data_IF_110553606799
#
_entry.id   IF_110553606799
#
_cell.length_a   1.000
_cell.length_b   1.000
_cell.length_c   1.000
_cell.angle_alpha   90.00
_cell.angle_beta   90.00
_cell.angle_gamma   90.00
#
_symmetry.space_group_name_H-M   'P 1'
#
loop_
_entity.id
_entity.type
_entity.pdbx_description
1 polymer ?
#
# COMPACT_ATOMS: atom_id res chain seq x y z
N UNK A 1 24.07 26.32 78.82
CA UNK A 1 22.85 25.19 79.47
C UNK A 1 22.09 25.28 79.19
N UNK A 2 21.37 25.36 77.80
CA UNK A 2 19.78 25.87 77.66
C UNK A 2 19.12 23.78 77.36
N UNK A 3 18.30 24.30 78.04
CA UNK A 3 17.24 22.71 77.65
C UNK A 3 16.01 23.16 77.11
N UNK A 4 16.27 22.83 76.02
CA UNK A 4 15.14 22.88 74.88
C UNK A 4 14.07 22.04 74.84
N UNK A 5 13.08 22.39 75.24
CA UNK A 5 11.59 21.61 75.50
C UNK A 5 11.53 21.52 74.32
N UNK A 6 10.95 20.03 73.94
CA UNK A 6 10.26 19.48 72.80
C UNK A 6 8.83 19.17 73.34
N UNK A 7 7.93 20.33 72.55
CA UNK A 7 6.86 20.22 72.51
C UNK A 7 6.37 19.36 71.80
N UNK A 8 5.46 18.19 72.08
CA UNK A 8 4.76 16.84 71.50
C UNK A 8 4.09 17.42 70.60
N UNK A 9 3.76 17.98 69.51
CA UNK A 9 2.33 17.85 68.58
C UNK A 9 2.06 17.44 68.12
N UNK A 10 0.82 16.15 69.01
CA UNK A 10 -0.24 15.44 68.18
C UNK A 10 -0.38 15.57 66.61
N UNK A 11 0.24 15.01 65.90
CA UNK A 11 -0.25 14.79 64.18
C UNK A 11 -1.41 14.31 63.88
N UNK A 12 -2.41 15.22 63.85
CA UNK A 12 -3.71 14.43 63.71
C UNK A 12 -3.82 13.71 62.85
N UNK A 13 -3.64 12.32 62.23
CA UNK A 13 -3.76 11.98 60.92
C UNK A 13 -5.12 12.34 60.02
N UNK A 14 -4.93 12.95 59.89
CA UNK A 14 -6.33 13.63 58.65
C UNK A 14 -6.31 12.75 57.64
N UNK A 15 -7.68 11.89 57.63
CA UNK A 15 -7.34 10.35 56.56
C UNK A 15 -8.19 10.74 54.99
N UNK A 16 -7.05 11.07 54.02
CA UNK A 16 -7.21 11.74 52.84
C UNK A 16 -8.17 10.32 52.43
N UNK A 17 -9.12 10.24 52.20
CA UNK A 17 -9.86 9.59 51.90
C UNK A 17 -9.96 9.78 50.14
N UNK A 18 -8.80 9.13 49.36
CA UNK A 18 -8.35 9.49 47.90
C UNK A 18 -9.35 8.74 47.29
N UNK A 19 -10.00 9.70 46.36
CA UNK A 19 -11.28 8.92 45.42
C UNK A 19 -10.93 8.08 44.19
N UNK A 20 -11.01 7.13 45.09
CA UNK A 20 -11.01 5.61 43.99
C UNK A 20 -11.80 5.49 42.72
N UNK A 21 -10.97 5.53 42.06
CA UNK A 21 -11.00 5.63 40.52
C UNK A 21 -12.67 5.51 39.42
N UNK A 22 -13.08 6.42 38.67
CA UNK A 22 -14.28 6.04 37.83
C UNK A 22 -13.77 5.93 36.72
N UNK A 23 -12.11 6.46 36.24
CA UNK A 23 -11.82 6.42 35.04
C UNK A 23 -11.46 5.31 34.43
N UNK A 24 -11.43 4.17 34.97
CA UNK A 24 -11.08 2.86 34.34
C UNK A 24 -11.98 1.83 33.43
N UNK A 25 -13.86 2.27 34.05
CA UNK A 25 -14.90 1.94 33.39
C UNK A 25 -15.02 2.79 32.24
N UNK A 26 -14.72 4.01 31.59
CA UNK A 26 -14.64 4.61 30.58
C UNK A 26 -13.51 3.94 29.88
N UNK A 27 -12.79 3.59 30.01
CA UNK A 27 -11.78 3.06 29.11
C UNK A 27 -12.13 1.65 27.95
N UNK A 28 -12.86 0.69 28.88
CA UNK A 28 -13.46 -0.45 28.09
C UNK A 28 -14.71 -0.16 27.38
N UNK A 29 -15.62 0.65 27.60
CA UNK A 29 -17.03 0.71 27.00
C UNK A 29 -16.17 1.68 25.34
N UNK A 30 -15.32 2.49 25.54
CA UNK A 30 -14.69 3.22 24.60
C UNK A 30 -14.02 2.11 23.75
N UNK A 31 -13.36 1.10 24.39
CA UNK A 31 -12.73 -0.17 23.54
C UNK A 31 -13.26 -0.89 22.64
N UNK A 32 -14.50 -1.36 23.51
CA UNK A 32 -15.78 -2.33 22.70
C UNK A 32 -16.44 -0.87 21.41
N UNK A 33 -16.70 0.20 21.58
CA UNK A 33 -17.19 1.02 20.50
C UNK A 33 -16.41 1.16 19.35
N UNK A 34 -15.31 1.22 19.89
CA UNK A 34 -14.41 1.86 18.45
C UNK A 34 -14.10 0.04 17.66
N UNK A 35 -14.17 -0.86 18.34
CA UNK A 35 -14.35 -2.75 17.75
C UNK A 35 -15.94 -2.68 16.82
N UNK A 36 -16.69 -2.25 17.53
CA UNK A 36 -17.70 -2.54 16.80
C UNK A 36 -17.81 -1.43 15.58
N UNK A 37 -17.59 -0.45 15.65
CA UNK A 37 -17.31 0.50 14.48
C UNK A 37 -16.42 0.38 13.20
N UNK A 38 -15.33 -0.81 14.07
CA UNK A 38 -14.48 -1.59 12.72
C UNK A 38 -15.29 -2.53 12.25
N UNK A 39 -16.09 -3.26 12.91
CA UNK A 39 -16.19 -4.69 12.24
C UNK A 39 -17.79 -4.25 11.72
N UNK A 40 -18.72 -3.45 12.33
CA UNK A 40 -19.72 -2.55 11.08
C UNK A 40 -18.89 -2.27 10.18
N UNK A 41 -17.83 -1.74 9.59
CA UNK A 41 -17.61 -0.68 9.03
C UNK A 41 -16.75 -2.13 7.40
N UNK A 42 -16.09 -2.86 8.16
CA UNK A 42 -15.71 -4.07 7.50
C UNK A 42 -17.11 -5.13 7.44
N UNK A 43 -17.87 -5.44 7.91
CA UNK A 43 -19.19 -5.75 7.49
C UNK A 43 -19.70 -5.33 6.10
N UNK A 44 -19.95 -3.96 6.24
CA UNK A 44 -20.48 -3.14 5.38
C UNK A 44 -19.93 -3.18 4.20
N UNK A 45 -18.39 -2.81 4.04
CA UNK A 45 -17.80 -3.18 2.61
C UNK A 45 -17.63 -4.61 2.01
N UNK A 46 -17.70 -5.51 2.97
CA UNK A 46 -17.43 -6.91 2.25
C UNK A 46 -19.07 -7.10 1.96
N UNK A 47 -20.41 -6.57 2.23
CA UNK A 47 -21.46 -6.55 1.81
C UNK A 47 -20.97 -5.64 0.44
N UNK A 48 -21.01 -4.30 0.10
CA UNK A 48 -21.03 -3.49 -1.23
C UNK A 48 -20.23 -4.30 -2.08
N UNK A 49 -18.88 -5.27 -1.82
CA UNK A 49 -17.92 -5.69 -2.68
C UNK A 49 -18.68 -6.93 -2.96
N UNK A 50 -19.47 -7.80 -2.20
CA UNK A 50 -20.17 -9.33 -2.56
C UNK A 50 -20.99 -8.48 -3.55
N UNK A 51 -21.96 -7.95 -3.45
CA UNK A 51 -23.33 -7.08 -4.21
C UNK A 51 -22.77 -6.39 -5.02
N UNK A 52 -21.35 -6.24 -5.30
CA UNK A 52 -20.93 -5.51 -6.93
C UNK A 52 -20.28 -6.37 -7.47
N UNK A 53 -19.51 -7.44 -7.02
CA UNK A 53 -18.68 -8.50 -8.09
C UNK A 53 -18.86 -9.64 -8.07
N UNK A 54 -19.85 -10.47 -6.93
CA UNK A 54 -19.98 -11.58 -6.89
C UNK A 54 -21.88 -12.19 -6.96
N UNK A 55 -22.91 -11.74 -6.52
CA UNK A 55 -23.72 -12.25 -6.30
C UNK A 55 -24.90 -10.85 -5.88
N UNK A 56 -25.81 -10.36 -6.06
CA UNK A 56 -27.42 -9.85 -5.24
C UNK A 56 -27.75 -10.55 -4.52
N UNK A 57 -27.13 -10.81 -3.40
CA UNK A 57 -27.47 -11.00 -1.96
C UNK A 57 -28.62 -10.93 -1.54
N UNK A 58 -28.89 -9.77 -1.64
CA UNK A 58 -30.49 -8.64 -1.77
C UNK A 58 -31.77 -9.43 -2.51
N UNK A 59 -31.57 -9.72 -3.53
CA UNK A 59 -32.28 -10.08 -4.60
C UNK A 59 -32.52 -11.48 -4.49
N UNK A 60 -31.07 -12.41 -3.70
CA UNK A 60 -31.68 -14.17 -3.85
C UNK A 60 -32.13 -14.15 -2.35
N UNK A 61 -31.68 -13.41 -1.35
CA UNK A 61 -32.41 -13.37 0.47
C UNK A 61 -34.56 -13.44 -0.01
N UNK A 62 -34.66 -11.93 -0.96
CA UNK A 62 -35.94 -11.61 -1.11
C UNK A 62 -36.34 -12.87 -1.98
N UNK A 63 -35.97 -13.20 -2.86
CA UNK A 63 -36.29 -14.16 -3.79
C UNK A 63 -36.95 -15.61 -3.14
N UNK A 64 -35.94 -16.12 -2.55
CA UNK A 64 -36.33 -17.45 -1.32
C UNK A 64 -37.15 -16.99 -0.04
N UNK A 65 -37.39 -16.05 0.29
CA UNK A 65 -37.73 -15.81 1.66
C UNK A 65 -39.28 -15.11 2.01
N UNK A 66 -38.72 -13.97 0.73
CA UNK A 66 -40.30 -13.37 0.37
C UNK A 66 -40.50 -12.55 -0.50
N UNK A 67 -40.91 -13.84 -1.37
CA UNK A 67 -41.63 -13.37 -3.05
C UNK A 67 -42.36 -12.09 -3.27
N UNK A 68 -43.51 -12.33 -2.49
CA UNK A 68 -44.50 -11.58 -2.63
C UNK A 68 -43.54 -9.97 -2.28
N UNK A 69 -42.95 -9.58 -1.75
CA UNK A 69 -42.00 -8.42 -1.98
C UNK A 69 -41.14 -8.16 -2.36
N UNK A 70 -40.95 -8.64 -3.58
CA UNK A 70 -39.85 -8.39 -4.62
C UNK A 70 -39.99 -6.61 -4.95
N UNK A 71 -41.27 -6.45 -4.94
CA UNK A 71 -41.32 -4.72 -5.62
C UNK A 71 -40.31 -4.04 -4.65
N UNK A 72 -40.01 -4.46 -3.26
CA UNK A 72 -39.08 -3.50 -1.95
C UNK A 72 -38.18 -3.22 -2.58
N UNK A 73 -37.40 -4.14 -3.28
CA UNK A 73 -36.04 -3.83 -3.97
C UNK A 73 -35.84 -2.83 -4.74
N UNK A 74 -36.90 -2.39 -5.43
CA UNK A 74 -36.59 -1.08 -6.05
C UNK A 74 -36.72 -0.04 -5.72
N UNK A 75 -37.10 -0.01 -4.32
CA UNK A 75 -37.08 0.93 -3.16
C UNK A 75 -35.66 0.53 -2.12
N UNK A 76 -34.76 0.07 -2.44
CA UNK A 76 -33.82 -0.22 -1.47
C UNK A 76 -33.13 0.85 -0.92
N UNK A 77 -32.99 1.92 -1.82
CA UNK A 77 -32.01 2.93 -1.86
C UNK A 77 -33.33 3.90 -0.61
N UNK A 78 -34.10 3.78 -0.66
CA UNK A 78 -35.02 5.17 -0.36
C UNK A 78 -35.62 4.66 1.36
N UNK A 79 -35.28 3.09 1.45
CA UNK A 79 -35.90 1.95 2.12
C UNK A 79 -34.28 2.89 2.84
N UNK A 80 -33.29 2.44 2.89
CA UNK A 80 -31.83 2.67 3.64
C UNK A 80 -31.73 4.18 4.37
N UNK A 81 -32.37 5.11 3.05
CA UNK A 81 -32.21 6.40 3.15
C UNK A 81 -33.06 6.94 4.36
N UNK A 82 -34.72 6.51 4.34
CA UNK A 82 -35.05 6.29 5.47
C UNK A 82 -34.91 5.90 7.34
N UNK A 83 -34.35 4.75 6.50
CA UNK A 83 -33.70 3.88 8.11
C UNK A 83 -32.58 5.25 8.72
N UNK A 84 -31.39 5.05 7.99
CA UNK A 84 -30.92 6.18 8.22
C UNK A 84 -31.07 8.03 9.15
N UNK A 85 -32.47 8.10 8.10
CA UNK A 85 -32.91 9.47 8.70
C UNK A 85 -33.83 9.19 10.01
N UNK A 86 -34.10 8.22 9.91
CA UNK A 86 -35.11 7.67 11.34
C UNK A 86 -33.73 7.31 12.88
N UNK A 87 -32.76 6.91 12.44
CA UNK A 87 -31.53 6.89 13.26
C UNK A 87 -31.06 7.63 13.58
N UNK A 88 -31.48 8.88 12.56
CA UNK A 88 -30.50 9.71 12.38
C UNK A 88 -31.24 11.27 13.61
N UNK A 89 -32.40 10.93 13.42
CA UNK A 89 -33.81 11.88 14.35
C UNK A 89 -33.54 11.29 15.91
N UNK A 90 -33.44 10.08 15.95
CA UNK A 90 -33.14 9.74 16.79
C UNK A 90 -32.52 9.74 17.93
N UNK A 91 -31.14 9.90 17.48
CA UNK A 91 -29.81 9.60 18.33
C UNK A 91 -29.33 11.27 18.71
N UNK A 92 -30.01 12.19 17.87
CA UNK A 92 -29.40 13.57 18.00
C UNK A 92 -27.78 13.80 17.93
N UNK A 93 -26.92 12.82 17.76
CA UNK A 93 -25.83 12.77 18.16
C UNK A 93 -24.95 13.43 17.05
N UNK A 94 -24.39 14.59 16.62
CA UNK A 94 -23.14 14.70 15.92
C UNK A 94 -22.21 13.81 15.74
N UNK A 95 -21.88 12.44 16.80
CA UNK A 95 -21.30 11.40 16.29
C UNK A 95 -21.43 10.01 15.42
N UNK A 96 -22.59 10.35 14.93
CA UNK A 96 -23.55 9.64 13.95
C UNK A 96 -22.50 10.00 12.53
N UNK A 97 -22.96 11.17 12.43
CA UNK A 97 -22.17 11.71 11.25
C UNK A 97 -20.97 11.35 10.59
N UNK A 98 -20.28 11.41 11.98
CA UNK A 98 -18.67 11.05 11.94
C UNK A 98 -18.57 9.70 11.63
N UNK A 99 -19.66 8.52 12.22
CA UNK A 99 -19.34 7.40 12.18
C UNK A 99 -19.73 7.02 10.56
N UNK A 100 -20.61 7.30 10.02
CA UNK A 100 -21.10 7.07 8.55
C UNK A 100 -20.10 7.34 7.67
N UNK A 101 -19.32 8.78 8.23
CA UNK A 101 -18.17 9.14 7.35
C UNK A 101 -17.36 8.30 7.65
N UNK A 102 -17.03 7.84 8.78
CA UNK A 102 -15.96 6.81 8.83
C UNK A 102 -15.95 5.59 7.97
N UNK A 103 -17.23 4.90 8.04
CA UNK A 103 -17.98 3.63 7.45
C UNK A 103 -17.47 4.07 5.97
N UNK A 104 -17.82 4.82 5.34
CA UNK A 104 -18.04 5.45 4.10
C UNK A 104 -16.81 5.42 3.78
N UNK A 105 -15.67 6.11 4.14
CA UNK A 105 -14.42 6.36 4.29
C UNK A 105 -13.30 5.23 4.31
N UNK A 106 -13.50 4.24 5.21
CA UNK A 106 -13.34 3.15 5.89
C UNK A 106 -11.89 2.53 5.21
N UNK A 107 -12.40 2.14 3.46
CA UNK A 107 -11.37 1.56 2.94
C UNK A 107 -9.89 2.67 2.60
N UNK A 108 -10.41 3.97 2.33
CA UNK A 108 -9.33 5.34 2.24
C UNK A 108 -8.70 5.17 3.27
N UNK A 109 -9.63 5.42 4.49
CA UNK A 109 -8.40 5.18 6.04
C UNK A 109 -8.13 4.21 6.35
N UNK A 110 -8.10 2.59 5.87
CA UNK A 110 -7.20 1.93 6.11
C UNK A 110 -6.56 1.83 5.17
N UNK A 111 -6.67 2.59 4.15
CA UNK A 111 -5.03 2.25 2.91
C UNK A 111 -4.32 3.65 3.34
N UNK A 112 -4.79 4.54 3.70
CA UNK A 112 -3.65 6.03 3.51
C UNK A 112 -3.39 6.50 5.22
N UNK A 113 -4.34 5.24 6.16
CA UNK A 113 -4.58 5.53 8.01
C UNK A 113 -3.40 4.56 8.52
N UNK A 114 -4.26 3.87 8.68
CA UNK A 114 -3.75 2.52 9.16
C UNK A 114 -2.71 1.52 9.03
N UNK A 115 -2.33 1.20 7.26
CA UNK A 115 -1.40 1.00 6.86
C UNK A 115 -0.11 1.43 6.99
N UNK A 116 0.18 2.95 6.83
CA UNK A 116 1.47 3.59 7.37
C UNK A 116 0.97 3.25 8.90
N UNK A 117 0.47 3.59 9.62
CA UNK A 117 0.82 3.71 10.67
C UNK A 117 0.82 1.78 11.81
N UNK A 118 0.79 0.88 10.93
CA UNK A 118 1.15 -0.40 11.10
C UNK A 118 2.77 -0.37 10.55
N UNK A 119 3.13 -0.16 9.45
CA UNK A 119 4.24 0.00 9.36
C UNK A 119 5.13 0.22 10.51
N UNK A 120 4.83 1.97 10.53
CA UNK A 120 5.61 2.34 11.55
C UNK A 120 5.67 2.04 13.02
N UNK A 121 4.69 1.42 13.50
CA UNK A 121 4.68 0.57 14.98
C UNK A 121 5.50 -0.75 14.44
N UNK A 122 5.69 -1.60 13.64
CA UNK A 122 6.23 -2.91 13.42
C UNK A 122 7.72 -1.94 13.27
N UNK A 123 8.49 -1.03 13.97
CA UNK A 123 9.99 -0.09 13.84
C UNK A 123 10.65 -1.01 12.40
N UNK A 124 10.03 -1.67 11.64
CA UNK A 124 10.54 -1.77 10.63
C UNK A 124 10.75 -1.15 9.02
N UNK A 125 12.16 -0.29 9.22
CA UNK A 125 11.93 0.43 7.95
C UNK A 125 12.38 -0.30 6.53
N UNK A 126 13.10 -1.37 6.82
CA UNK A 126 12.71 -2.60 5.37
C UNK A 126 11.38 -2.61 5.17
N UNK A 127 10.52 -2.82 5.82
CA UNK A 127 8.98 -2.89 5.10
C UNK A 127 8.20 -1.66 4.76
N UNK A 128 8.50 -0.70 5.46
CA UNK A 128 8.67 0.74 4.95
C UNK A 128 9.42 1.26 3.91
N UNK A 129 10.51 1.03 2.97
CA UNK A 129 11.26 1.15 2.25
C UNK A 129 10.43 -0.47 1.12
N UNK A 130 9.81 -1.38 1.72
CA UNK A 130 9.05 -2.37 0.85
C UNK A 130 7.69 -1.29 0.33
N UNK A 131 7.17 -1.02 1.03
CA UNK A 131 5.92 0.06 0.53
C UNK A 131 5.73 1.16 -0.05
N UNK A 132 7.03 1.92 0.09
CA UNK A 132 7.23 2.92 -0.63
C UNK A 132 7.47 2.45 -1.84
N UNK A 133 8.36 1.25 -1.92
CA UNK A 133 8.81 1.21 -3.37
C UNK A 133 7.51 0.59 -4.04
N UNK A 134 6.59 -0.10 -3.53
CA UNK A 134 5.48 -0.86 -4.21
C UNK A 134 4.35 0.30 -4.58
N UNK A 135 4.49 1.36 -3.90
CA UNK A 135 3.41 2.63 -4.39
C UNK A 135 4.03 3.45 -5.42
N UNK A 136 5.65 3.72 -5.38
CA UNK A 136 6.34 4.63 -6.18
C UNK A 136 5.98 3.32 -7.92
N UNK A 137 6.57 2.16 -7.66
CA UNK A 137 6.17 1.70 -9.03
C UNK A 137 4.71 1.27 -9.32
N UNK A 138 4.09 1.47 -8.53
CA UNK A 138 1.89 1.54 -8.71
C UNK A 138 1.87 2.66 -10.07
N UNK A 139 2.56 3.90 -9.24
CA UNK A 139 2.62 5.32 -10.15
C UNK A 139 3.04 5.21 -10.98
N UNK A 140 4.26 4.79 -11.03
CA UNK A 140 5.21 4.79 -12.14
C UNK A 140 4.20 3.92 -13.51
N UNK A 141 3.62 2.92 -13.14
CA UNK A 141 3.12 2.17 -14.26
C UNK A 141 1.38 2.56 -14.28
N UNK A 142 0.76 3.74 -13.43
CA UNK A 142 -0.76 4.03 -13.65
C UNK A 142 -1.33 3.74 -15.39
N UNK A 143 -0.76 4.64 -15.92
CA UNK A 143 -1.35 4.62 -17.21
C UNK A 143 -1.43 3.62 -18.21
N UNK A 144 -0.71 2.53 -17.93
CA UNK A 144 -0.97 1.44 -18.53
C UNK A 144 -1.51 0.02 -17.89
N UNK A 145 -1.48 0.41 -16.55
CA UNK A 145 -2.61 -0.58 -15.82
C UNK A 145 -4.13 0.06 -15.94
N UNK A 146 -3.90 1.02 -15.76
CA UNK A 146 -5.55 1.77 -16.43
C UNK A 146 -5.93 1.36 -17.36
N UNK A 147 -5.13 1.20 -18.74
CA UNK A 147 -5.52 0.95 -19.85
C UNK A 147 -5.72 -0.70 -20.11
N UNK A 148 -4.83 -1.16 -19.25
CA UNK A 148 -5.45 -2.83 -19.23
C UNK A 148 -6.30 -3.42 -18.63
N UNK A 149 -6.50 -2.75 -17.51
CA UNK A 149 -7.73 -2.37 -16.93
C UNK A 149 -8.87 -2.12 -17.48
N UNK A 150 -9.24 -1.21 -18.11
CA UNK A 150 -10.25 -0.59 -18.92
C UNK A 150 -10.42 -1.53 -19.71
N UNK A 151 -9.73 -1.97 -20.98
CA UNK A 151 -10.26 -3.44 -21.84
C UNK A 151 -10.13 -4.29 -21.72
N UNK A 152 -9.86 -4.66 -20.43
CA UNK A 152 -10.34 -5.97 -19.56
C UNK A 152 -11.71 -6.08 -18.93
N UNK A 153 -12.54 -5.04 -18.37
CA UNK A 153 -13.39 -4.53 -17.52
C UNK A 153 -14.27 -4.24 -18.92
N UNK A 154 -14.10 -3.97 -19.98
CA UNK A 154 -15.01 -3.45 -21.08
C UNK A 154 -15.21 -4.89 -22.08
N UNK A 155 -13.91 -5.94 -22.24
CA UNK A 155 -14.52 -7.14 -22.75
C UNK A 155 -15.42 -8.27 -22.12
N UNK A 156 -15.31 -8.21 -20.34
CA UNK A 156 -15.69 -9.01 -19.44
C UNK A 156 -16.95 -8.48 -19.54
N UNK A 157 -17.47 -7.03 -19.51
CA UNK A 157 -18.58 -6.54 -19.76
C UNK A 157 -19.37 -7.15 -20.86
N UNK A 158 -19.07 -6.83 -22.17
CA UNK A 158 -18.92 -7.62 -23.56
C UNK A 158 -19.58 -9.37 -23.40
N UNK A 159 -18.83 -9.79 -23.01
CA UNK A 159 -19.06 -11.11 -22.56
C UNK A 159 -20.23 -11.84 -22.11
N UNK A 160 -20.55 -11.03 -20.65
CA UNK A 160 -21.50 -11.26 -19.61
C UNK A 160 -22.74 -10.54 -20.29
N UNK A 161 -22.56 -9.81 -21.00
CA UNK A 161 -24.16 -9.01 -21.17
C UNK A 161 -24.01 -9.07 -23.32
N UNK A 162 -23.42 -9.21 -23.79
CA UNK A 162 -23.79 -9.40 -25.01
C UNK A 162 -24.71 -11.12 -25.60
N UNK A 163 -25.33 -11.16 -26.57
CA UNK A 163 -25.85 -12.31 -27.38
C UNK A 163 -25.05 -12.16 -28.60
N UNK A 164 -24.38 -10.90 -29.15
CA UNK A 164 -24.13 -11.14 -30.36
C UNK A 164 -22.57 -12.14 -30.42
N UNK A 165 -22.46 -12.78 -31.12
CA UNK A 165 -21.08 -13.93 -31.17
C UNK A 165 -20.10 -12.82 -32.01
N UNK A 166 -20.20 -12.08 -32.81
CA UNK A 166 -19.08 -10.93 -33.39
C UNK A 166 -18.19 -10.36 -32.29
N UNK A 167 -19.46 -9.97 -31.19
CA UNK A 167 -19.42 -8.96 -30.01
C UNK A 167 -18.43 -10.15 -28.52
N UNK A 168 -18.86 -11.18 -29.19
CA UNK A 168 -18.23 -12.25 -28.40
C UNK A 168 -16.82 -12.19 -28.56
N UNK A 169 -16.62 -12.81 -29.76
CA UNK A 169 -15.31 -13.29 -30.42
C UNK A 169 -14.52 -12.14 -30.38
N UNK A 170 -14.67 -10.67 -30.61
CA UNK A 170 -13.43 -9.61 -30.28
C UNK A 170 -13.86 -9.33 -28.62
N UNK A 171 -14.18 -9.85 -27.82
CA UNK A 171 -14.23 -9.30 -26.47
C UNK A 171 -13.11 -10.52 -25.79
N UNK A 172 -13.37 -12.20 -26.60
CA UNK A 172 -12.57 -13.20 -25.77
C UNK A 172 -11.38 -12.60 -26.65
N UNK A 173 -11.44 -12.50 -27.93
CA UNK A 173 -9.63 -12.19 -28.22
C UNK A 173 -9.57 -10.91 -27.77
N UNK A 174 -9.77 -10.15 -27.51
CA UNK A 174 -9.48 -8.89 -26.28
C UNK A 174 -9.02 -9.11 -25.26
N UNK A 175 -9.66 -10.09 -24.56
CA UNK A 175 -9.28 -10.95 -23.11
C UNK A 175 -8.22 -11.88 -23.20
N UNK A 176 -7.57 -12.40 -24.30
CA UNK A 176 -6.67 -13.23 -24.35
C UNK A 176 -5.42 -12.14 -25.20
N UNK A 177 -5.18 -11.17 -25.58
CA UNK A 177 -4.28 -10.13 -25.97
C UNK A 177 -4.01 -9.06 -24.66
N UNK A 178 -4.68 -8.97 -23.75
CA UNK A 178 -4.38 -8.40 -22.51
C UNK A 178 -3.57 -9.17 -21.84
N UNK A 179 -4.45 -10.40 -21.53
CA UNK A 179 -3.69 -11.75 -20.60
C UNK A 179 -2.02 -11.92 -21.43
N UNK A 180 -2.14 -11.92 -22.66
CA UNK A 180 -0.49 -12.34 -23.24
C UNK A 180 0.14 -10.92 -22.83
N UNK A 181 -0.01 -9.75 -23.09
CA UNK A 181 0.79 -8.47 -23.17
C UNK A 181 1.15 -8.56 -21.59
N UNK A 182 -0.02 -8.83 -20.59
CA UNK A 182 0.64 -8.63 -19.20
C UNK A 182 1.85 -10.00 -19.13
N UNK A 183 1.30 -10.79 -19.25
CA UNK A 183 2.66 -11.83 -19.33
C UNK A 183 3.68 -11.40 -19.95
N UNK A 184 4.01 -11.02 -21.14
CA UNK A 184 5.05 -10.60 -21.68
C UNK A 184 5.91 -9.24 -21.26
N UNK A 185 5.30 -8.77 -20.58
CA UNK A 185 5.17 -7.45 -20.08
C UNK A 185 5.95 -7.78 -18.65
N UNK A 186 5.44 -8.80 -17.68
CA UNK A 186 5.73 -9.61 -16.52
C UNK A 186 7.39 -9.85 -16.45
N UNK A 187 7.51 -10.67 -17.81
CA UNK A 187 8.16 -11.69 -17.98
C UNK A 187 9.48 -10.55 -18.44
N UNK A 188 9.30 -9.36 -19.26
CA UNK A 188 10.58 -8.34 -19.35
C UNK A 188 10.55 -7.58 -17.90
N UNK A 189 9.86 -7.35 -17.35
CA UNK A 189 10.21 -6.65 -16.04
C UNK A 189 10.83 -7.51 -15.18
N UNK A 190 10.96 -8.90 -15.30
CA UNK A 190 12.03 -10.13 -14.61
C UNK A 190 13.35 -9.66 -14.79
N UNK A 191 13.58 -9.17 -15.82
CA UNK A 191 15.22 -9.21 -16.56
C UNK A 191 15.42 -7.46 -16.56
N UNK A 192 14.70 -6.75 -16.49
CA UNK A 192 14.75 -4.88 -16.59
C UNK A 192 15.07 -4.85 -15.05
N UNK A 193 15.92 -4.14 -14.88
CA UNK A 193 16.62 -2.89 -13.78
C UNK A 193 15.03 -2.51 -12.99
N UNK A 194 15.27 -2.80 -11.52
CA UNK A 194 14.34 -1.57 -11.06
C UNK A 194 14.29 -0.35 -11.06
N UNK A 195 13.89 0.75 -12.08
CA UNK A 195 13.62 1.99 -12.13
C UNK A 195 13.17 2.82 -11.28
N UNK A 196 12.97 1.93 -10.11
CA UNK A 196 12.84 2.92 -9.35
C UNK A 196 13.66 3.46 -8.84
N UNK A 197 15.06 2.48 -8.86
CA UNK A 197 16.25 3.19 -7.76
C UNK A 197 17.15 4.56 -7.95
N UNK A 198 16.99 4.78 -9.50
CA UNK A 198 16.93 5.85 -10.04
C UNK A 198 15.81 6.93 -9.66
N UNK A 199 15.02 6.59 -9.42
CA UNK A 199 14.28 7.41 -8.42
C UNK A 199 14.21 8.07 -7.27
N UNK A 200 14.80 6.97 -6.49
CA UNK A 200 15.70 7.60 -5.35
C UNK A 200 16.81 8.89 -5.56
N UNK A 201 17.91 8.97 -6.40
CA UNK A 201 18.95 9.50 -6.65
C UNK A 201 17.80 10.58 -6.96
N UNK A 202 17.12 10.69 -7.98
CA UNK A 202 16.51 12.29 -8.86
C UNK A 202 15.93 12.92 -7.63
N UNK A 203 15.18 12.26 -7.02
CA UNK A 203 14.48 12.42 -5.95
C UNK A 203 15.47 13.71 -4.87
N UNK A 204 16.89 12.91 -4.00
CA UNK A 204 18.04 13.61 -3.14
C UNK A 204 18.31 14.47 -4.20
N UNK A 205 18.98 14.62 -5.26
CA UNK A 205 19.81 15.77 -5.98
C UNK A 205 18.90 16.32 -6.10
N UNK A 206 17.35 16.59 -6.40
CA UNK A 206 16.25 17.37 -6.40
C UNK A 206 16.02 18.50 -5.57
N UNK A 207 15.66 17.44 -4.44
CA UNK A 207 16.19 18.46 -2.73
C UNK A 207 16.99 18.95 -3.01
N UNK A 208 18.13 18.37 -3.16
CA UNK A 208 19.33 19.12 -3.17
C UNK A 208 19.45 20.61 -3.64
N UNK A 209 19.26 19.91 -5.22
CA UNK A 209 19.22 21.29 -5.90
C UNK A 209 18.30 22.64 -5.86
N UNK A 210 17.11 22.40 -5.54
CA UNK A 210 16.30 23.04 -5.25
C UNK A 210 16.19 24.12 -3.77
N UNK A 211 17.25 22.77 -2.73
CA UNK A 211 17.24 23.31 -1.57
C UNK A 211 18.32 23.75 -1.53
N UNK A 212 19.31 23.95 -2.23
CA UNK A 212 20.23 25.19 -2.33
C UNK A 212 20.41 26.90 -1.59
N UNK A 213 18.77 27.50 -2.09
CA UNK A 213 18.81 28.67 -1.38
C UNK A 213 18.24 27.96 0.28
N UNK A 214 17.51 27.01 0.62
CA UNK A 214 17.48 26.68 2.27
C UNK A 214 18.55 25.77 2.87
N UNK A 215 19.62 25.71 2.02
CA UNK A 215 20.99 24.92 2.84
C UNK A 215 21.63 26.17 2.86
N UNK A 216 21.93 27.02 1.98
CA UNK A 216 22.93 28.37 1.86
C UNK A 216 22.72 28.98 2.96
N UNK A 217 23.67 29.88 3.75
CA UNK A 217 23.83 31.02 4.12
C UNK A 217 23.32 32.49 3.37
N UNK A 218 22.60 33.39 3.66
CA UNK A 218 22.46 34.49 2.63
C UNK A 218 23.92 35.40 2.46
N UNK A 219 24.29 35.87 1.32
CA UNK A 219 25.41 36.50 1.33
C UNK A 219 25.41 37.38 2.27
N UNK A 220 24.39 38.32 2.96
CA UNK A 220 25.22 39.31 3.68
C UNK A 220 25.48 38.55 5.15
N UNK A 221 25.72 37.05 5.61
CA UNK A 221 25.74 37.08 6.63
C UNK A 221 26.92 36.14 6.41
N UNK A 222 27.62 35.69 5.41
CA UNK A 222 28.95 34.81 4.99
C UNK A 222 29.75 34.89 5.24
N UNK A 223 30.03 36.70 5.35
CA UNK A 223 31.38 37.42 6.03
C UNK A 223 31.28 37.93 7.22
N UNK A 224 30.46 37.29 7.97
CA UNK A 224 30.67 38.17 9.67
C UNK A 224 30.55 37.02 10.42
N UNK A 225 31.58 37.11 11.85
CA UNK A 225 31.90 35.93 12.83
C UNK A 225 30.40 35.93 13.16
N UNK A 226 30.18 34.61 13.79
CA UNK A 226 28.82 33.99 14.69
C UNK A 226 28.37 35.01 15.48
N UNK A 227 29.12 35.17 16.09
CA UNK A 227 29.22 35.94 17.48
C UNK A 227 28.80 37.31 17.09
N UNK A 228 28.65 38.05 15.86
CA UNK A 228 28.41 39.40 15.87
C UNK A 228 26.47 39.32 14.94
N UNK A 229 26.17 37.76 14.73
CA UNK A 229 24.88 37.77 14.31
C UNK A 229 23.78 38.55 15.35
N UNK A 230 23.14 39.46 14.97
CA UNK A 230 21.72 39.26 15.67
C UNK A 230 20.64 37.77 15.43
N UNK A 231 19.95 37.83 16.52
CA UNK A 231 18.78 36.98 16.61
C UNK A 231 18.48 36.42 15.68
N UNK A 232 17.87 36.87 14.84
CA UNK A 232 17.55 36.49 13.47
C UNK A 232 17.98 35.93 12.55
N UNK A 233 19.28 36.51 12.02
CA UNK A 233 20.52 35.80 11.68
C UNK A 233 20.91 34.79 12.51
N UNK A 234 21.08 34.86 13.27
CA UNK A 234 21.54 33.45 14.55
C UNK A 234 20.44 32.29 14.51
N UNK A 235 18.92 32.42 14.32
CA UNK A 235 17.89 31.79 13.92
C UNK A 235 18.23 30.94 12.40
N UNK A 236 17.96 31.80 11.24
CA UNK A 236 18.23 31.29 10.21
C UNK A 236 19.51 30.53 9.53
N UNK A 237 20.35 30.88 10.29
CA UNK A 237 21.53 30.15 10.21
C UNK A 237 21.95 28.83 10.73
N UNK A 238 21.00 29.18 11.91
CA UNK A 238 20.93 27.71 13.35
C UNK A 238 20.18 26.44 12.56
N UNK A 239 18.87 27.39 11.70
CA UNK A 239 17.33 26.45 10.71
C UNK A 239 18.38 26.00 9.78
N UNK A 240 19.21 26.99 8.59
CA UNK A 240 19.90 26.38 7.66
C UNK A 240 20.66 25.65 7.63
N UNK A 241 21.74 25.43 9.29
CA UNK A 241 22.75 24.33 8.98
C UNK A 241 21.76 23.43 9.31
N UNK A 242 20.62 23.35 10.52
CA UNK A 242 19.91 22.05 10.87
C UNK A 242 19.45 21.21 9.57
N UNK A 243 18.96 22.14 8.99
CA UNK A 243 18.40 21.56 7.50
C UNK A 243 19.64 20.84 7.02
N UNK A 244 20.49 21.51 6.80
CA UNK A 244 21.64 20.77 5.70
C UNK A 244 22.35 20.02 6.64
N UNK A 245 22.49 19.73 7.74
CA UNK A 245 22.98 18.56 8.48
C UNK A 245 22.17 17.20 8.69
N UNK A 246 20.51 17.72 8.74
CA UNK A 246 19.86 16.67 8.98
C UNK A 246 19.57 16.19 6.97
N UNK A 247 19.44 16.78 6.40
CA UNK A 247 19.52 16.02 4.67
C UNK A 247 20.92 15.41 4.53
N UNK A 248 21.70 15.36 5.05
CA UNK A 248 23.71 14.59 4.98
C UNK A 248 23.22 13.08 5.58
N UNK A 249 22.28 13.27 7.32
CA UNK A 249 22.19 11.98 7.63
C UNK A 249 20.84 11.35 7.10
N UNK A 250 19.87 11.88 6.50
CA UNK A 250 18.71 11.37 5.83
C UNK A 250 19.47 10.52 4.30
N UNK A 251 20.63 11.45 4.03
CA UNK A 251 20.89 10.71 3.07
C UNK A 251 21.54 9.19 3.29
N UNK A 252 22.74 9.07 4.36
CA UNK A 252 23.27 8.18 4.56
C UNK A 252 22.60 7.11 5.61
N UNK A 253 21.35 7.50 6.02
CA UNK A 253 20.64 6.68 6.54
C UNK A 253 19.77 5.79 5.74
N UNK A 254 18.71 6.49 4.88
CA UNK A 254 18.21 6.07 3.46
C UNK A 254 19.17 5.31 3.03
N UNK A 255 20.39 5.38 2.67
CA UNK A 255 21.33 4.43 1.92
C UNK A 255 21.67 2.79 2.62
N UNK A 256 22.01 3.32 3.84
CA UNK A 256 21.95 2.09 5.16
C UNK A 256 20.79 1.27 5.05
N UNK A 257 19.26 1.83 5.07
CA UNK A 257 17.96 0.89 5.03
C UNK A 257 17.70 0.24 3.53
N UNK A 258 17.90 1.41 2.62
CA UNK A 258 18.13 0.65 1.52
C UNK A 258 19.18 -0.74 0.84
N UNK A 259 20.21 -0.74 1.76
CA UNK A 259 21.38 -1.44 1.75
C UNK A 259 20.54 -3.00 2.91
N UNK A 260 20.29 -2.42 3.84
CA UNK A 260 19.07 -3.44 4.75
C UNK A 260 18.25 -4.37 4.23
N UNK A 261 17.22 -3.42 3.35
CA UNK A 261 16.43 -3.95 2.04
C UNK A 261 16.55 -5.00 1.03
N UNK A 262 18.04 -4.36 0.14
CA UNK A 262 18.56 -5.42 -0.47
C UNK A 262 19.04 -6.61 0.37
N UNK A 263 19.31 -6.95 1.26
CA UNK A 263 19.58 -7.90 2.45
C UNK A 263 18.33 -8.87 2.63
N UNK A 264 16.89 -8.08 3.43
CA UNK A 264 16.33 -8.55 3.65
C UNK A 264 15.41 -9.99 3.21
N UNK A 265 15.65 -9.38 1.51
CA UNK A 265 14.72 -10.86 0.26
C UNK A 265 13.83 -10.21 0.47
N UNK A 266 13.18 -9.25 1.04
CA UNK A 266 11.66 -8.99 0.56
C UNK A 266 11.42 -8.47 -0.41
N UNK A 267 12.19 -8.21 -1.60
CA UNK A 267 11.84 -8.42 -3.09
C UNK A 267 11.66 -9.45 -3.70
N UNK A 268 11.90 -10.62 -3.23
CA UNK A 268 11.41 -11.83 -3.42
C UNK A 268 9.68 -12.25 -3.05
N UNK A 269 9.34 -11.88 -2.05
CA UNK A 269 8.08 -11.79 -1.49
C UNK A 269 7.00 -11.39 -2.19
N UNK A 270 7.10 -10.15 -3.17
CA UNK A 270 6.65 -8.99 -3.80
C UNK A 270 6.51 -9.67 -5.11
N UNK A 271 7.62 -10.94 -5.35
CA UNK A 271 7.28 -11.58 -7.16
C UNK A 271 6.73 -12.65 -6.10
N UNK A 272 6.90 -13.35 -5.72
CA UNK A 272 5.78 -14.53 -5.32
C UNK A 272 4.31 -14.02 -5.30
N UNK A 273 3.85 -12.51 -4.76
CA UNK A 273 2.40 -12.45 -4.89
C UNK A 273 2.10 -11.88 -6.40
N UNK A 274 3.46 -11.65 -7.26
CA UNK A 274 2.80 -11.34 -8.44
C UNK A 274 2.69 -12.39 -9.39
N UNK A 275 3.37 -13.85 -9.30
CA UNK A 275 2.76 -14.80 -9.96
C UNK A 275 1.85 -15.23 -9.55
N UNK A 276 1.49 -15.25 -8.17
CA UNK A 276 0.35 -15.38 -7.30
C UNK A 276 -1.22 -14.79 -8.18
N UNK A 277 -0.95 -13.34 -8.03
CA UNK A 277 -1.90 -12.50 -8.65
C UNK A 277 -1.92 -12.93 -10.18
N UNK A 278 -0.82 -12.93 -11.33
CA UNK A 278 -0.67 -13.96 -12.72
C UNK A 278 -1.47 -15.26 -12.69
N UNK A 279 -1.70 -15.84 -12.16
CA UNK A 279 -2.37 -17.30 -11.81
C UNK A 279 -3.90 -16.93 -11.95
N UNK A 280 -4.13 -16.01 -10.73
CA UNK A 280 -5.57 -15.79 -10.40
C UNK A 280 -5.97 -15.23 -11.93
N UNK A 281 -5.51 -14.41 -12.31
CA UNK A 281 -5.82 -13.60 -13.46
C UNK A 281 -6.18 -14.65 -14.96
N UNK A 282 -5.18 -15.03 -15.03
CA UNK A 282 -4.86 -16.24 -16.13
C UNK A 282 -5.99 -17.05 -15.69
N UNK A 283 -6.40 -17.97 -14.08
CA UNK A 283 -7.92 -18.99 -13.86
C UNK A 283 -8.96 -17.93 -14.51
N UNK A 284 -9.13 -16.77 -14.04
CA UNK A 284 -10.02 -15.75 -14.24
C UNK A 284 -10.75 -15.44 -15.86
N UNK A 285 -9.33 -14.70 -16.27
CA UNK A 285 -9.38 -14.66 -17.48
C UNK A 285 -9.58 -15.96 -18.85
N UNK A 286 -9.36 -17.32 -18.47
CA UNK A 286 -9.67 -18.24 -19.28
C UNK A 286 -10.96 -18.90 -18.94
N UNK A 287 -11.99 -18.44 -17.51
CA UNK A 287 -13.10 -18.33 -17.37
C UNK A 287 -14.01 -18.19 -17.90
N UNK A 288 -13.97 -17.11 -18.08
CA UNK A 288 -14.53 -15.78 -19.11
C UNK A 288 -14.54 -16.01 -20.25
N UNK A 289 -13.12 -16.50 -21.14
CA UNK A 289 -13.08 -16.77 -22.08
C UNK A 289 -13.68 -18.35 -23.00
N UNK A 290 -13.88 -19.23 -21.85
CA UNK A 290 -14.65 -20.12 -22.04
C UNK A 290 -15.99 -19.98 -22.30
N UNK A 291 -16.53 -19.64 -21.13
CA UNK A 291 -17.91 -19.20 -20.70
C UNK A 291 -18.33 -18.46 -22.14
N UNK A 292 -17.64 -17.18 -22.58
CA UNK A 292 -17.70 -16.51 -24.04
C UNK A 292 -18.19 -17.05 -24.91
N UNK A 293 -17.18 -18.29 -24.86
CA UNK A 293 -17.00 -19.36 -25.96
C UNK A 293 -18.18 -20.08 -26.41
N UNK A 294 -18.14 -20.99 -25.19
CA UNK A 294 -20.05 -21.84 -24.87
C UNK A 294 -21.46 -20.86 -25.14
N UNK A 295 -20.86 -19.70 -24.64
CA UNK A 295 -21.82 -18.51 -25.34
C UNK A 295 -22.47 -18.33 -26.84
N UNK A 296 -21.17 -17.90 -27.44
CA UNK A 296 -21.34 -18.55 -29.12
C UNK A 296 -21.45 -19.76 -29.71
N UNK A 297 -21.18 -20.76 -29.03
CA UNK A 297 -21.93 -22.37 -29.41
C UNK A 297 -21.85 -23.25 -28.42
N UNK A 298 -22.99 -23.44 -27.65
CA UNK A 298 -22.86 -24.41 -26.58
C UNK A 298 -22.22 -25.64 -27.24
N UNK A 299 -22.61 -26.18 -28.37
CA UNK A 299 -21.66 -27.75 -28.92
C UNK A 299 -20.00 -27.88 -28.54
N UNK A 300 -19.78 -26.60 -28.77
CA UNK A 300 -18.15 -26.83 -28.17
C UNK A 300 -17.70 -27.27 -26.84
N UNK A 301 -18.47 -27.61 -26.35
CA UNK A 301 -18.17 -28.14 -24.86
C UNK A 301 -19.43 -29.05 -24.71
N UNK A 302 -18.64 -30.33 -24.03
CA UNK A 302 -19.66 -31.40 -23.26
C UNK A 302 -20.06 -30.64 -21.90
N UNK A 303 -20.71 -31.00 -21.39
CA UNK A 303 -21.29 -30.14 -20.04
C UNK A 303 -21.90 -31.52 -19.74
N UNK A 304 -22.05 -32.10 -18.54
CA UNK A 304 -22.85 -33.24 -17.28
C UNK A 304 -23.44 -32.41 -16.55
N UNK A 305 -23.45 -31.03 -16.14
CA UNK A 305 -24.00 -30.44 -15.59
C UNK A 305 -24.52 -29.14 -15.74
N UNK A 306 -25.58 -28.89 -15.35
CA UNK A 306 -25.90 -27.41 -16.26
C UNK A 306 -25.13 -26.05 -15.93
N UNK A 307 -24.90 -25.39 -16.92
CA UNK A 307 -23.66 -24.92 -17.53
C UNK A 307 -23.84 -23.28 -16.05
N UNK A 308 -23.05 -22.91 -15.50
CA UNK A 308 -22.75 -21.88 -14.88
C UNK A 308 -21.68 -21.34 -14.77
N UNK A 309 -21.35 -20.26 -15.28
CA UNK A 309 -19.86 -19.58 -15.02
C UNK A 309 -19.36 -20.58 -14.04
N UNK A 310 -19.01 -20.35 -12.85
CA UNK A 310 -18.28 -21.02 -12.42
C UNK A 310 -18.00 -22.02 -12.27
N UNK A 311 -18.71 -23.06 -13.33
CA UNK A 311 -17.74 -24.73 -13.81
C UNK A 311 -16.94 -24.23 -14.57
N UNK A 312 -16.94 -23.26 -15.64
CA UNK A 312 -15.53 -22.53 -16.05
C UNK A 312 -14.79 -21.97 -15.50
N UNK A 313 -14.94 -21.30 -13.92
CA UNK A 313 -14.00 -21.23 -13.13
C UNK A 313 -13.11 -22.16 -12.37
N UNK A 314 -13.95 -23.27 -12.16
CA UNK A 314 -13.34 -24.49 -11.43
C UNK A 314 -12.41 -25.53 -12.79
N UNK A 315 -13.02 -25.97 -14.26
CA UNK A 315 -13.09 -26.25 -14.92
C UNK A 315 -10.82 -25.26 -15.54
N UNK A 316 -11.41 -24.18 -15.47
CA UNK A 316 -10.02 -23.41 -15.98
C UNK A 316 -9.28 -23.39 -14.94
N UNK A 317 -9.21 -23.38 -13.17
CA UNK A 317 -8.27 -23.74 -12.35
C UNK A 317 -7.73 -25.14 -12.45
N UNK A 318 -8.61 -26.20 -12.48
CA UNK A 318 -8.27 -27.77 -12.64
C UNK A 318 -7.14 -27.82 -13.54
N UNK A 319 -7.46 -27.25 -15.15
CA UNK A 319 -6.52 -27.79 -15.61
C UNK A 319 -5.13 -26.33 -16.29
N UNK A 320 -5.04 -25.77 -15.22
CA UNK A 320 -3.65 -24.73 -15.28
C UNK A 320 -2.48 -25.85 -14.44
N UNK A 321 -3.23 -26.74 -13.49
CA UNK A 321 -2.27 -27.75 -12.79
C UNK A 321 -2.55 -28.92 -13.65
N UNK A 322 -2.87 -28.78 -14.99
CA UNK A 322 -3.21 -30.43 -15.78
C UNK A 322 -4.20 -31.46 -15.51
N UNK A 323 -4.74 -31.14 -14.35
CA UNK A 323 -6.15 -31.90 -14.27
C UNK A 323 -7.23 -31.61 -15.36
N UNK A 324 -7.90 -32.59 -15.73
CA UNK A 324 -9.16 -33.03 -16.32
C UNK A 324 -10.02 -33.09 -15.21
N UNK A 325 -10.88 -32.54 -15.75
CA UNK A 325 -12.65 -32.60 -14.82
C UNK A 325 -13.26 -33.17 -15.81
N UNK A 326 -14.51 -33.94 -15.43
CA UNK A 326 -15.73 -34.35 -16.39
C UNK A 326 -16.51 -34.00 -16.66
N UNK A 327 -16.90 -32.99 -15.88
CA UNK A 327 -18.06 -31.81 -16.01
C UNK A 327 -17.99 -30.90 -16.87
N UNK A 328 -17.08 -30.01 -17.58
CA UNK A 328 -16.44 -29.52 -18.66
C UNK A 328 -15.40 -30.39 -19.71
N UNK A 329 -16.31 -30.79 -20.69
CA UNK A 329 -14.93 -31.03 -21.85
C UNK A 329 -14.72 -30.35 -23.71
N UNK A 330 -13.65 -30.10 -23.58
CA UNK A 330 -13.83 -28.88 -24.89
C UNK A 330 -13.99 -30.15 -26.36
N UNK A 331 -14.95 -30.48 -27.12
CA UNK A 331 -14.92 -31.02 -27.72
C UNK A 331 -14.46 -30.94 -29.23
N UNK A 332 -15.44 -29.56 -29.31
CA UNK A 332 -15.05 -28.54 -31.15
C UNK A 332 -13.22 -27.70 -30.59
N UNK A 333 -12.53 -28.04 -32.19
CA UNK A 333 -11.30 -27.27 -32.39
C UNK A 333 -11.11 -25.69 -31.80
N UNK A 334 -12.02 -25.36 -32.32
CA UNK A 334 -11.76 -24.14 -31.05
C UNK A 334 -11.77 -24.23 -29.18
N UNK A 335 -12.51 -24.73 -29.43
CA UNK A 335 -12.41 -25.20 -27.36
C UNK A 335 -11.15 -25.52 -27.46
N UNK A 336 -10.86 -26.78 -28.03
CA UNK A 336 -9.22 -27.56 -27.86
C UNK A 336 -8.29 -26.46 -28.00
N UNK A 337 -7.87 -25.82 -28.80
CA UNK A 337 -6.91 -24.85 -29.27
C UNK A 337 -6.89 -24.06 -28.03
N UNK A 338 -7.99 -23.30 -26.94
CA UNK A 338 -8.21 -22.36 -26.14
C UNK A 338 -7.55 -23.48 -24.94
N UNK A 339 -7.62 -24.44 -24.84
CA UNK A 339 -7.11 -25.63 -23.80
C UNK A 339 -5.98 -25.49 -24.12
N UNK A 340 -5.17 -25.84 -25.42
CA UNK A 340 -3.80 -25.84 -25.53
C UNK A 340 -3.48 -24.39 -25.22
N UNK A 341 -3.44 -23.66 -25.94
CA UNK A 341 -3.52 -22.08 -25.31
C UNK A 341 -3.15 -21.58 -23.77
N UNK A 342 -3.92 -22.11 -22.94
CA UNK A 342 -4.62 -22.66 -21.51
C UNK A 342 -3.06 -22.89 -21.14
N UNK A 343 -2.82 -24.45 -21.03
CA UNK A 343 -1.48 -25.20 -20.85
C UNK A 343 -0.23 -24.67 -21.08
N UNK A 344 -0.50 -23.61 -22.07
CA UNK A 344 0.98 -22.61 -22.70
C UNK A 344 1.20 -21.44 -21.71
N UNK A 345 -0.11 -20.77 -21.38
CA UNK A 345 -0.18 -19.55 -20.22
C UNK A 345 0.36 -20.57 -19.12
N UNK A 346 -0.12 -21.53 -18.56
CA UNK A 346 0.65 -22.27 -17.19
C UNK A 346 2.19 -22.77 -17.52
N UNK A 347 2.57 -23.43 -19.04
CA UNK A 347 3.48 -23.31 -18.41
C UNK A 347 4.86 -22.47 -18.35
N UNK A 348 4.33 -20.80 -19.34
CA UNK A 348 4.77 -19.37 -18.92
C UNK A 348 5.26 -19.20 -18.03
N UNK A 349 4.23 -19.45 -17.17
CA UNK A 349 3.93 -18.84 -15.67
C UNK A 349 4.87 -19.73 -14.99
N UNK A 350 4.87 -21.45 -14.75
CA UNK A 350 6.26 -21.85 -14.74
C UNK A 350 7.66 -21.62 -14.78
N UNK A 351 7.81 -21.16 -16.11
CA UNK A 351 8.89 -20.45 -16.76
C UNK A 351 9.19 -19.03 -15.58
N UNK A 352 8.68 -18.38 -15.43
CA UNK A 352 8.21 -17.38 -14.31
C UNK A 352 8.94 -17.29 -13.25
N UNK A 353 7.80 -18.57 -12.13
CA UNK A 353 8.63 -18.94 -11.27
C UNK A 353 9.92 -19.47 -11.13
N UNK A 354 10.62 -20.00 -12.07
CA UNK A 354 11.97 -20.80 -12.26
C UNK A 354 12.50 -19.77 -12.25
N UNK A 355 12.96 -18.81 -13.47
CA UNK A 355 13.30 -17.46 -13.64
C UNK A 355 13.39 -16.58 -12.43
N UNK A 356 12.50 -15.90 -11.67
CA UNK A 356 12.35 -15.62 -10.54
C UNK A 356 13.13 -16.19 -9.46
N UNK A 357 13.31 -17.53 -9.44
CA UNK A 357 14.02 -18.02 -8.59
C UNK A 357 16.10 -17.77 -8.43
N UNK A 358 15.73 -18.25 -9.81
CA UNK A 358 17.36 -18.12 -10.89
C UNK A 358 17.98 -16.79 -10.20
N UNK A 359 16.65 -15.43 -10.62
CA UNK A 359 17.38 -14.17 -10.47
C UNK A 359 18.00 -13.99 -9.53
N UNK A 360 16.79 -14.60 -8.13
CA UNK A 360 17.03 -14.80 -6.96
C UNK A 360 18.56 -15.00 -6.27
N UNK A 361 18.39 -15.58 -6.87
CA UNK A 361 19.93 -16.35 -6.81
C UNK A 361 21.08 -15.75 -7.15
N UNK A 362 20.82 -15.24 -8.39
CA UNK A 362 21.89 -14.21 -9.07
C UNK A 362 22.35 -12.62 -8.68
N UNK A 363 23.33 -12.23 -8.30
CA UNK A 363 23.80 -11.21 -7.55
C UNK A 363 23.73 -10.00 -8.68
N UNK A 364 22.37 -9.63 -9.92
CA UNK A 364 22.66 -8.87 -10.98
C UNK A 364 21.72 -7.75 -10.36
N UNK A 365 20.61 -8.14 -9.65
CA UNK A 365 19.49 -7.10 -8.69
C UNK A 365 20.49 -6.45 -7.70
N UNK A 366 21.41 -7.16 -7.48
CA UNK A 366 22.24 -5.89 -6.22
C UNK A 366 23.30 -5.11 -6.28
N UNK A 367 23.34 -5.13 -8.04
CA UNK A 367 24.62 -4.02 -9.11
C UNK A 367 23.84 -3.06 -8.86
N UNK A 368 22.54 -2.97 -9.02
CA UNK A 368 21.42 -1.11 -9.78
C UNK A 368 21.35 -0.86 -8.49
N UNK A 369 21.35 -2.00 -7.09
CA UNK A 369 20.78 -0.98 -5.89
C UNK A 369 21.70 -0.49 -4.70
N UNK A 370 23.10 -1.24 -5.59
CA UNK A 370 24.36 -0.39 -5.25
C UNK A 370 24.74 0.01 -5.69
N UNK A 371 24.59 0.72 -6.49
CA UNK A 371 24.46 1.80 -7.60
C UNK A 371 23.83 2.91 -7.06
N UNK A 372 22.08 3.24 -6.56
CA UNK A 372 21.89 3.97 -6.10
C UNK A 372 21.90 3.86 -4.67
N UNK A 373 22.32 2.86 -4.46
CA UNK A 373 22.73 3.44 -2.38
C UNK A 373 24.35 4.05 -2.46
N UNK A 374 25.28 3.78 -3.42
CA UNK A 374 26.13 4.91 -3.49
C UNK A 374 26.13 6.07 -4.15
N UNK A 375 24.77 6.21 -5.08
CA UNK A 375 24.55 7.89 -5.76
C UNK A 375 24.01 8.57 -4.11
N UNK A 376 23.11 7.90 -3.35
CA UNK A 376 22.81 8.07 -2.14
C UNK A 376 23.55 8.87 -0.98
N UNK A 377 24.64 8.03 -1.08
CA UNK A 377 25.84 8.21 0.01
C UNK A 377 26.79 9.25 -0.57
N UNK A 378 27.33 9.88 -2.14
CA UNK A 378 27.77 10.10 -2.97
C UNK A 378 27.08 11.90 -2.58
N UNK A 379 25.95 12.03 -2.94
CA UNK A 379 24.93 13.09 -2.73
C UNK A 379 24.75 13.93 -1.00
N UNK A 380 25.25 12.42 -0.03
CA UNK A 380 24.84 12.69 1.32
C UNK A 380 26.63 13.50 1.79
N UNK A 381 27.95 13.05 1.20
CA UNK A 381 29.20 13.27 1.14
C UNK A 381 29.03 14.92 0.39
N UNK A 382 28.51 15.06 -0.68
CA UNK A 382 28.72 16.33 -1.58
C UNK A 382 27.95 17.30 -0.67
N UNK A 383 26.93 16.95 0.50
CA UNK A 383 26.50 17.51 1.35
C UNK A 383 27.14 18.27 2.80
N UNK A 384 28.32 16.78 3.06
CA UNK A 384 29.17 17.32 3.77
C UNK A 384 30.41 18.39 3.47
N UNK A 385 30.74 18.29 2.31
CA UNK A 385 31.36 18.96 1.63
C UNK A 385 31.01 20.93 1.49
N UNK A 386 29.95 20.40 0.94
CA UNK A 386 28.78 21.56 1.26
C UNK A 386 28.71 22.88 2.58
N UNK A 387 28.49 21.64 3.59
CA UNK A 387 28.65 22.24 5.15
C UNK A 387 29.77 22.62 5.31
N UNK A 388 31.08 21.88 4.66
CA UNK A 388 32.20 22.44 5.17
C UNK A 388 32.92 23.76 4.69
N UNK A 389 32.43 23.95 3.39
CA UNK A 389 32.80 25.18 2.17
C UNK A 389 32.30 26.43 3.02
N UNK A 390 30.69 25.77 3.30
CA UNK A 390 29.60 27.18 3.44
C UNK A 390 29.58 27.69 4.99
N UNK A 391 29.75 26.83 5.77
CA UNK A 391 29.71 26.74 7.06
C UNK A 391 30.96 26.93 8.00
N UNK A 392 31.91 26.32 7.37
CA UNK A 392 33.79 26.36 7.82
C UNK A 392 33.64 25.15 9.32
N UNK A 393 33.11 24.37 9.07
CA UNK A 393 33.07 23.02 10.25
C UNK A 393 34.02 22.07 8.95
N UNK A 394 35.01 21.61 9.94
CA UNK A 394 35.81 20.26 9.39
C UNK A 394 35.00 19.13 9.23
N UNK A 395 34.34 18.93 10.01
CA UNK A 395 33.54 17.64 10.00
C UNK A 395 31.93 17.70 10.35
N UNK A 396 31.37 17.00 9.56
CA UNK A 396 29.81 16.89 10.01
C UNK A 396 29.42 16.14 11.95
N UNK A 397 30.29 16.00 12.56
CA UNK A 397 30.29 16.26 13.86
C UNK A 397 30.39 17.40 14.85
N UNK A 398 31.49 18.42 14.04
CA UNK A 398 31.37 19.50 14.60
C UNK A 398 30.50 20.13 14.51
N UNK A 399 29.81 20.28 13.06
CA UNK A 399 28.44 21.18 13.01
C UNK A 399 27.55 20.83 13.92
N UNK A 400 27.38 18.95 14.60
CA UNK A 400 26.31 18.90 15.35
C UNK A 400 26.56 19.61 16.69
N UNK A 401 27.84 19.23 16.64
CA UNK A 401 27.92 20.08 18.42
C UNK A 401 27.90 20.91 18.93
N UNK A 402 27.72 22.20 17.43
CA UNK A 402 27.50 23.41 17.27
C UNK A 402 26.05 23.93 17.74
N UNK A 403 25.13 23.04 16.78
CA UNK A 403 23.82 22.71 16.97
C UNK A 403 23.25 22.57 18.50
N UNK A 404 24.07 21.51 18.87
CA UNK A 404 23.79 20.96 20.10
C UNK A 404 24.12 22.25 20.96
N UNK A 405 24.80 22.97 21.25
CA UNK A 405 25.04 24.27 21.84
C UNK A 405 24.04 25.37 22.12
N UNK A 406 23.60 25.38 20.76
CA UNK A 406 22.32 26.43 20.06
C UNK A 406 21.10 25.36 20.42
N UNK A 407 21.04 24.56 21.39
CA UNK A 407 19.83 24.03 21.54
C UNK A 407 18.60 23.63 20.31
N UNK A 408 19.32 23.50 19.29
CA UNK A 408 18.07 23.38 18.49
C UNK A 408 17.48 22.24 18.13
N UNK A 409 16.08 22.80 17.34
CA UNK A 409 14.73 21.88 17.75
C UNK A 409 14.82 20.68 17.30
N UNK A 410 15.47 20.07 15.93
CA UNK A 410 15.71 19.03 15.42
C UNK A 410 16.47 17.99 15.94
N UNK A 411 17.50 18.64 17.07
CA UNK A 411 19.19 17.73 17.09
C UNK A 411 18.48 16.35 17.84
N UNK A 412 17.85 16.08 18.55
CA UNK A 412 17.24 14.87 18.91
C UNK A 412 16.85 13.95 17.48
N UNK A 413 16.48 14.40 16.83
CA UNK A 413 15.85 13.54 15.71
C UNK A 413 17.62 13.19 14.69
N UNK A 414 17.97 14.60 14.35
CA UNK A 414 19.24 14.43 13.67
C UNK A 414 20.03 13.03 14.66
N UNK A 415 20.50 13.38 16.06
CA UNK A 415 20.97 12.28 16.81
C UNK A 415 20.41 10.87 16.87
N UNK A 416 19.15 10.99 16.38
CA UNK A 416 18.72 9.15 16.47
C UNK A 416 18.97 8.91 15.28
N UNK A 417 18.88 9.84 14.06
CA UNK A 417 19.05 9.32 12.47
C UNK A 417 20.10 8.66 12.93
N UNK A 418 21.50 9.79 13.29
CA UNK A 418 23.07 9.31 13.77
C UNK A 418 23.40 7.83 14.16
N UNK A 419 22.44 7.55 15.52
CA UNK A 419 22.46 6.48 16.02
C UNK A 419 22.73 5.43 15.36
N UNK A 420 21.33 5.65 14.24
CA UNK A 420 20.35 4.40 13.35
C UNK A 420 21.96 3.74 12.21
N UNK A 421 22.65 4.83 11.60
CA UNK A 421 23.89 5.15 11.00
C UNK A 421 24.96 4.32 10.77
N UNK A 422 25.44 4.18 12.75
CA UNK A 422 26.20 3.14 13.05
C UNK A 422 25.66 1.67 13.20
#
# INVERSE_FOLDING_TARGET
>A
MEIVQIENKEVSVEKIETPIKEESKKGVLFFILKTIKEIIALVFWLYVVSKIFIFDIDIFLIKNFLPDYYWLISYKFLIIISLVAIFWLFTKNKNIIFWSLYIIFYPFIVFFWKLPFFIFKQKSWVLAFAVINSIISFFKSIKYKFIIFAIFMASLTGIFISTNNQILWLACFLILTVLFTVYVRSFILLFKPSSIFQIYIKIFSGIRKHGKSYFGIDENMRNLPTTSFGEKQLEKWTTNLQASVLFNRVCLFSAKKLRDYQNSRLGAVSSVFTIFGLMILTIFSFAVINYGVFKINNGYFELTTAPNFFIFVYYSFNSIFFNSIKEVSPIAPVSQLLSMIKSFFAFFLGAIFISLILTYRNQKRSDELNSAIKGIEEEGASMEGFIREEYKFNSIYEAMAELEKLKSGALQVILKISESIK
#
